data_IF_581189867503
#
_entry.id   IF_581189867503
#
_cell.length_a   1.000
_cell.length_b   1.000
_cell.length_c   1.000
_cell.angle_alpha   90.00
_cell.angle_beta   90.00
_cell.angle_gamma   90.00
#
_symmetry.space_group_name_H-M   'P 1'
#
loop_
_entity.id
_entity.type
_entity.pdbx_description
1 polymer ?
#
# COMPACT_ATOMS: atom_id res chain seq x y z
N UNK A 1 11.12 5.10 5.04
CA UNK A 1 10.88 6.80 4.23
C UNK A 1 12.66 6.85 3.38
N UNK A 2 13.40 6.92 3.78
CA UNK A 2 14.94 6.63 3.02
C UNK A 2 14.79 5.68 1.64
N UNK A 3 13.98 4.87 1.97
CA UNK A 3 14.24 3.62 0.59
C UNK A 3 13.31 4.48 -0.22
N UNK A 4 12.20 5.37 -0.04
CA UNK A 4 11.46 5.59 -1.42
C UNK A 4 11.84 7.11 -1.82
N UNK A 5 13.12 8.03 -1.16
CA UNK A 5 13.50 8.74 -1.75
C UNK A 5 14.52 8.55 -1.87
N UNK A 6 15.63 7.40 -1.61
CA UNK A 6 16.45 6.72 -2.55
C UNK A 6 15.89 6.69 -4.07
N UNK A 7 15.25 5.47 -3.98
CA UNK A 7 14.12 4.82 -5.36
C UNK A 7 14.21 6.67 -6.12
N UNK A 8 13.41 7.18 -5.86
CA UNK A 8 13.24 8.57 -6.52
C UNK A 8 14.57 8.96 -7.15
N UNK A 9 15.31 9.58 -6.33
CA UNK A 9 16.93 10.02 -6.39
C UNK A 9 16.97 9.34 -7.91
N UNK A 10 17.42 7.55 -7.39
CA UNK A 10 18.24 6.91 -8.54
C UNK A 10 17.33 6.64 -9.87
N UNK A 11 15.71 6.66 -9.75
CA UNK A 11 14.84 6.47 -10.67
C UNK A 11 14.78 7.79 -11.44
N UNK A 12 14.47 8.93 -10.52
CA UNK A 12 13.82 9.94 -11.71
C UNK A 12 14.72 10.86 -12.51
N UNK A 13 14.13 10.92 -13.64
CA UNK A 13 14.84 12.05 -14.69
C UNK A 13 15.87 13.05 -14.01
N UNK A 14 17.24 13.04 -14.22
CA UNK A 14 18.03 14.02 -14.20
C UNK A 14 17.86 15.77 -13.86
N UNK A 15 16.90 16.38 -15.16
CA UNK A 15 16.39 17.20 -15.28
C UNK A 15 15.23 17.76 -14.09
N UNK A 16 14.82 16.91 -13.74
CA UNK A 16 13.69 17.54 -12.23
C UNK A 16 14.43 17.89 -10.90
N UNK A 17 14.16 18.66 -10.50
CA UNK A 17 14.35 19.59 -8.76
C UNK A 17 14.03 18.87 -8.06
N UNK A 18 14.68 18.60 -6.95
CA UNK A 18 14.06 17.93 -5.59
C UNK A 18 12.99 17.96 -4.79
N UNK A 19 12.85 19.59 -5.16
CA UNK A 19 11.35 20.43 -4.80
C UNK A 19 10.09 19.78 -5.43
N UNK A 20 10.29 19.39 -7.10
CA UNK A 20 9.25 18.28 -7.80
C UNK A 20 8.94 17.04 -7.67
N UNK A 21 10.52 16.04 -7.09
CA UNK A 21 9.78 14.68 -6.66
C UNK A 21 9.55 14.91 -4.99
N UNK A 22 9.79 16.07 -4.60
CA UNK A 22 9.32 15.87 -2.86
C UNK A 22 7.57 16.11 -3.09
N UNK A 23 7.37 17.52 -3.90
CA UNK A 23 5.53 17.46 -4.61
C UNK A 23 4.78 16.20 -4.84
N UNK A 24 5.38 15.56 -5.43
CA UNK A 24 5.38 13.99 -5.86
C UNK A 24 4.81 12.91 -4.27
N UNK A 25 5.60 12.87 -3.71
CA UNK A 25 5.86 12.31 -2.70
C UNK A 25 4.88 13.07 -1.88
N UNK A 26 4.78 14.28 -1.65
CA UNK A 26 3.41 15.04 -0.67
C UNK A 26 2.18 14.84 -0.92
N UNK A 27 1.79 14.82 -2.88
CA UNK A 27 0.54 14.73 -3.53
C UNK A 27 0.51 16.41 -3.31
N UNK A 28 1.18 17.24 -4.02
CA UNK A 28 1.15 18.60 -4.12
C UNK A 28 -0.18 18.61 -5.26
N UNK A 29 -1.37 19.54 -4.73
CA UNK A 29 -2.08 19.16 -5.68
C UNK A 29 -2.18 20.52 -6.63
N UNK A 30 -1.27 20.19 -7.89
CA UNK A 30 -0.87 20.80 -8.80
C UNK A 30 -1.30 19.83 -10.32
N UNK A 31 -1.74 20.69 -11.04
CA UNK A 31 -1.45 19.85 -12.58
C UNK A 31 -0.09 19.37 -12.51
N UNK A 32 0.47 20.38 -12.72
CA UNK A 32 1.87 19.93 -12.90
C UNK A 32 2.89 18.90 -12.11
N UNK A 33 2.35 19.27 -10.72
CA UNK A 33 3.02 17.69 -10.07
C UNK A 33 2.43 16.48 -10.08
N UNK A 34 1.39 16.14 -10.86
CA UNK A 34 0.21 15.30 -10.62
C UNK A 34 1.18 14.88 -12.80
N UNK A 35 1.52 15.52 -13.46
CA UNK A 35 1.70 15.30 -14.94
C UNK A 35 3.50 14.92 -14.48
N UNK A 36 4.18 15.64 -13.75
CA UNK A 36 5.59 15.13 -13.44
C UNK A 36 5.61 13.78 -13.11
N UNK A 37 4.86 13.39 -11.78
CA UNK A 37 4.39 11.55 -11.03
C UNK A 37 4.26 10.97 -12.37
N UNK A 38 3.22 11.52 -13.80
CA UNK A 38 3.16 10.84 -14.67
C UNK A 38 4.64 10.10 -15.30
N UNK A 39 4.71 11.28 -15.65
CA UNK A 39 6.14 11.27 -16.36
C UNK A 39 7.72 10.81 -16.23
N UNK A 40 7.53 10.53 -14.69
CA UNK A 40 8.57 9.92 -14.07
C UNK A 40 8.26 8.36 -13.74
N UNK A 41 7.49 8.04 -14.28
CA UNK A 41 6.62 7.08 -13.72
C UNK A 41 6.48 6.47 -11.88
N UNK A 42 5.91 7.40 -11.58
CA UNK A 42 6.35 7.84 -10.29
C UNK A 42 4.70 8.14 -9.10
N UNK A 43 3.89 7.42 -10.13
CA UNK A 43 2.44 7.35 -9.82
C UNK A 43 1.78 6.28 -8.72
N UNK A 44 2.40 5.35 -8.38
CA UNK A 44 2.29 4.82 -7.29
C UNK A 44 3.13 5.58 -6.40
N UNK A 45 3.96 6.32 -5.94
CA UNK A 45 4.53 7.12 -5.33
C UNK A 45 3.52 8.44 -4.73
N UNK A 46 2.80 9.26 -5.34
CA UNK A 46 1.51 10.17 -5.27
C UNK A 46 1.23 10.34 -3.94
N UNK A 47 1.10 11.08 -3.28
CA UNK A 47 0.72 11.21 -2.67
C UNK A 47 0.70 10.19 -1.06
N UNK A 48 2.08 9.47 -1.18
CA UNK A 48 2.30 8.44 -0.41
C UNK A 48 2.58 8.67 1.06
N UNK A 49 3.04 10.25 1.01
CA UNK A 49 3.63 10.66 2.32
C UNK A 49 3.43 12.07 2.75
N UNK A 50 1.75 12.64 2.72
CA UNK A 50 1.47 13.54 2.66
C UNK A 50 2.16 14.76 4.23
N UNK A 51 2.53 14.10 4.84
CA UNK A 51 2.87 14.90 6.35
C UNK A 51 4.25 15.09 6.38
N UNK A 52 5.06 14.77 5.33
CA UNK A 52 6.62 15.14 5.21
C UNK A 52 7.04 16.59 4.87
N UNK A 53 7.77 16.65 5.78
CA UNK A 53 8.44 18.32 5.94
C UNK A 53 9.13 18.36 5.03
N UNK A 54 9.47 19.03 4.22
CA UNK A 54 10.16 19.35 2.93
C UNK A 54 12.06 19.70 3.78
N UNK A 55 12.42 20.20 4.81
CA UNK A 55 13.85 19.66 5.32
C UNK A 55 14.24 18.37 5.64
N UNK A 56 13.33 18.06 6.03
CA UNK A 56 13.69 16.20 6.29
C UNK A 56 13.48 15.64 4.89
N UNK A 57 12.69 15.94 4.35
CA UNK A 57 12.74 15.63 2.76
C UNK A 57 14.73 16.02 2.54
N UNK A 58 14.76 16.96 2.41
CA UNK A 58 16.17 17.76 1.86
C UNK A 58 16.86 16.64 2.37
N UNK A 59 17.35 16.82 3.57
CA UNK A 59 18.49 16.17 4.83
C UNK A 59 18.36 14.51 4.31
N UNK A 60 17.47 14.05 4.05
CA UNK A 60 17.69 12.31 3.53
C UNK A 60 17.70 12.18 1.87
N UNK A 61 17.34 13.33 1.45
CA UNK A 61 17.98 13.04 -0.33
C UNK A 61 19.51 13.40 -0.48
N UNK A 62 20.24 14.55 0.45
CA UNK A 62 21.48 14.90 0.24
C UNK A 62 22.05 13.42 1.19
N UNK A 63 22.08 13.11 2.40
CA UNK A 63 22.22 11.75 3.12
C UNK A 63 22.95 10.73 2.41
N UNK A 64 21.72 10.48 1.40
CA UNK A 64 22.17 9.24 0.78
C UNK A 64 22.54 9.28 -0.79
N UNK A 65 24.08 10.42 -0.73
CA UNK A 65 24.88 10.14 -1.43
C UNK A 65 26.13 9.71 -0.74
N UNK A 66 26.20 9.38 0.16
CA UNK A 66 27.56 9.21 0.84
C UNK A 66 27.92 7.92 1.19
N UNK A 67 26.79 7.21 1.24
CA UNK A 67 27.09 5.54 1.93
C UNK A 67 26.51 4.55 1.40
N UNK A 68 25.45 4.45 0.35
CA UNK A 68 24.95 2.99 -0.22
C UNK A 68 25.15 2.51 -1.74
N UNK A 69 26.07 1.77 -2.14
CA UNK A 69 26.63 0.92 -2.97
C UNK A 69 25.96 -0.47 -2.73
N UNK A 70 24.82 -0.38 -1.67
CA UNK A 70 24.18 -1.69 -1.68
C UNK A 70 22.91 -1.76 -2.18
N UNK A 71 23.18 -3.22 -2.51
CA UNK A 71 22.31 -4.11 -3.65
C UNK A 71 20.95 -3.96 -2.57
N UNK A 72 20.03 -2.86 -2.15
CA UNK A 72 18.90 -3.08 -1.34
C UNK A 72 17.53 -2.99 -2.22
N UNK A 73 17.07 -4.29 -1.91
CA UNK A 73 15.49 -4.66 -2.47
C UNK A 73 14.74 -3.34 -3.05
N UNK A 74 15.08 -3.51 -4.70
CA UNK A 74 13.81 -2.63 -5.17
C UNK A 74 12.54 -2.38 -4.89
N UNK A 75 12.32 -1.41 -4.44
CA UNK A 75 10.99 -0.55 -3.95
C UNK A 75 10.36 -0.84 -5.73
N UNK A 76 8.84 -1.48 -5.86
CA UNK A 76 8.14 -1.50 -6.98
C UNK A 76 7.41 -0.24 -6.77
N UNK A 77 7.20 0.04 -8.47
CA UNK A 77 6.55 1.29 -8.57
C UNK A 77 5.68 0.85 -9.58
N UNK A 78 4.54 1.73 -9.51
CA UNK A 78 3.60 1.67 -11.34
C UNK A 78 3.33 2.63 -11.51
N UNK A 79 3.44 2.94 -13.01
CA UNK A 79 3.14 4.13 -13.60
C UNK A 79 1.65 4.79 -13.52
N UNK A 80 0.76 3.33 -13.42
CA UNK A 80 -0.72 3.30 -13.74
C UNK A 80 -1.66 3.75 -13.08
N UNK A 81 -1.09 3.71 -11.58
CA UNK A 81 -2.02 3.81 -10.24
C UNK A 81 -1.13 4.77 -9.16
N UNK A 82 -2.23 5.55 -8.64
CA UNK A 82 -2.33 6.72 -7.41
C UNK A 82 -1.68 5.76 -6.37
N UNK A 83 -0.77 6.14 -5.19
CA UNK A 83 -0.46 5.32 -3.81
C UNK A 83 -2.25 4.94 -3.25
N UNK A 84 -3.27 6.13 -2.84
CA UNK A 84 -4.57 5.92 -2.90
C UNK A 84 -5.40 5.14 -3.67
N UNK A 85 -5.15 5.05 -4.78
CA UNK A 85 -5.99 4.02 -5.37
C UNK A 85 -5.60 2.53 -4.98
N UNK A 86 -4.19 2.13 -4.89
CA UNK A 86 -3.47 0.66 -4.50
C UNK A 86 -4.12 0.50 -2.83
N UNK A 87 -4.05 1.47 -1.97
CA UNK A 87 -4.69 1.56 -0.65
C UNK A 87 -6.13 1.47 -0.45
N UNK A 88 -6.42 1.87 -0.97
CA UNK A 88 -8.21 1.79 -1.45
C UNK A 88 -8.60 0.75 -1.75
N UNK A 89 -8.10 0.06 -3.10
CA UNK A 89 -7.90 -1.70 -3.55
C UNK A 89 -8.01 -2.49 -2.17
N UNK A 90 -6.62 -2.44 -1.78
CA UNK A 90 -6.56 -3.03 -0.62
C UNK A 90 -7.71 -3.17 0.50
N UNK A 91 -8.34 -2.10 1.08
CA UNK A 91 -8.89 -2.08 2.30
C UNK A 91 -10.31 -2.28 1.35
N UNK A 92 -10.43 -2.71 0.21
CA UNK A 92 -11.78 -3.36 0.01
C UNK A 92 -11.60 -4.85 -0.13
N UNK A 93 -10.45 -4.96 -0.17
CA UNK A 93 -10.28 -6.71 0.17
C UNK A 93 -10.40 -6.78 1.55
N UNK A 94 -10.21 -6.09 2.21
CA UNK A 94 -10.25 -6.32 4.00
C UNK A 94 -11.38 -6.12 4.51
N UNK A 95 -11.85 -5.35 3.89
CA UNK A 95 -13.30 -5.00 4.31
C UNK A 95 -14.50 -6.70 3.62
N UNK A 96 -14.14 -6.51 2.54
CA UNK A 96 -14.96 -7.68 2.06
C UNK A 96 -14.75 -9.20 2.76
N UNK A 97 -13.28 -9.29 3.26
CA UNK A 97 -12.53 -10.80 3.70
C UNK A 97 -13.49 -10.63 5.35
N UNK A 98 -13.57 -9.51 5.33
CA UNK A 98 -13.87 -9.32 7.18
C UNK A 98 -15.41 -9.70 7.36
N UNK A 99 -16.39 -8.84 6.08
CA UNK A 99 -17.51 -9.18 5.89
C UNK A 99 -17.83 -10.91 5.67
N UNK A 100 -16.96 -11.43 4.74
CA UNK A 100 -17.61 -12.84 4.54
C UNK A 100 -17.36 -13.28 5.61
N UNK A 101 -16.32 -13.15 6.19
CA UNK A 101 -15.93 -14.41 7.76
C UNK A 101 -16.86 -14.08 8.64
N UNK A 102 -17.16 -12.96 8.67
CA UNK A 102 -18.37 -12.70 9.74
C UNK A 102 -19.77 -13.29 9.32
N UNK A 103 -20.48 -13.05 8.00
CA UNK A 103 -21.44 -13.57 7.46
C UNK A 103 -20.90 -14.89 8.00
N UNK A 104 -20.41 -15.69 7.39
CA UNK A 104 -20.08 -17.60 7.58
C UNK A 104 -19.95 -17.82 9.03
N UNK A 105 -20.13 -17.22 10.30
CA UNK A 105 -19.95 -17.27 11.52
C UNK A 105 -21.16 -17.08 11.89
N UNK A 106 -22.40 -15.90 11.08
CA UNK A 106 -23.69 -15.43 11.55
C UNK A 106 -23.60 -14.71 12.62
N UNK A 107 -22.47 -14.03 12.62
CA UNK A 107 -22.38 -12.32 13.19
C UNK A 107 -22.25 -11.42 12.21
N UNK A 108 -23.38 -10.66 12.55
CA UNK A 108 -23.49 -9.26 11.79
C UNK A 108 -23.55 -7.70 12.39
N UNK A 109 -23.25 -7.88 13.84
CA UNK A 109 -23.13 -6.72 14.41
C UNK A 109 -21.07 -6.58 14.53
N UNK A 110 -20.36 -6.36 13.31
CA UNK A 110 -19.31 -5.87 13.11
C UNK A 110 -18.69 -4.17 13.54
N UNK A 111 -17.38 -3.48 13.49
CA UNK A 111 -17.19 -2.46 13.04
C UNK A 111 -16.08 -2.58 11.93
N UNK A 112 -16.57 -1.98 10.81
CA UNK A 112 -15.85 -2.04 9.62
C UNK A 112 -14.11 -1.58 9.66
N UNK A 113 -13.53 -2.34 8.86
CA UNK A 113 -12.14 -1.76 8.89
C UNK A 113 -11.98 -0.34 8.22
N UNK A 114 -12.62 0.18 7.15
CA UNK A 114 -12.88 1.12 6.49
C UNK A 114 -13.94 1.96 6.64
N UNK A 115 -13.70 3.60 7.12
CA UNK A 115 -15.10 4.54 6.61
C UNK A 115 -15.25 5.15 5.62
N UNK A 116 -14.49 4.96 4.45
CA UNK A 116 -14.47 5.67 3.36
C UNK A 116 -15.74 5.44 2.96
N UNK A 117 -16.06 5.86 1.94
CA UNK A 117 -17.33 5.89 1.68
C UNK A 117 -17.25 4.87 0.35
N UNK A 118 -16.49 5.14 -0.39
CA UNK A 118 -15.94 4.96 -1.58
C UNK A 118 -15.96 2.98 -1.55
N UNK A 119 -15.16 2.82 -0.45
CA UNK A 119 -14.76 1.57 -0.13
C UNK A 119 -16.07 0.62 0.18
N UNK A 120 -16.27 1.08 0.98
CA UNK A 120 -17.48 0.84 1.68
C UNK A 120 -18.97 0.18 0.61
N UNK A 121 -18.84 1.18 -0.21
CA UNK A 121 -20.18 1.16 -1.58
C UNK A 121 -19.22 -0.40 -2.57
N UNK A 122 -17.96 -0.16 -2.48
CA UNK A 122 -17.56 -1.05 -3.36
C UNK A 122 -17.91 -2.73 -2.83
N UNK A 123 -17.72 -2.42 -1.45
CA UNK A 123 -17.05 -4.11 -0.78
C UNK A 123 -18.43 -4.78 -0.71
N UNK A 124 -19.38 -3.71 -0.32
CA UNK A 124 -21.07 -3.87 -0.24
C UNK A 124 -21.86 -4.93 -1.67
N UNK A 125 -21.35 -3.88 -2.67
CA UNK A 125 -21.87 -4.20 -4.21
C UNK A 125 -21.09 -5.91 -4.27
N UNK A 126 -19.67 -6.30 -4.32
CA UNK A 126 -19.02 -7.15 -4.19
C UNK A 126 -19.91 -8.44 -3.38
N UNK A 127 -19.99 -8.10 -2.11
CA UNK A 127 -20.28 -9.42 -0.89
C UNK A 127 -21.82 -9.67 -1.62
N UNK A 128 -22.98 -8.66 -2.15
CA UNK A 128 -23.90 -9.30 -2.10
C UNK A 128 -24.04 -10.40 -3.54
N UNK A 129 -23.03 -9.51 -4.65
CA UNK A 129 -22.49 -10.44 -5.77
C UNK A 129 -22.70 -11.83 -5.77
N UNK A 130 -21.26 -11.76 -4.13
CA UNK A 130 -21.07 -13.37 -4.02
C UNK A 130 -21.65 -13.58 -3.18
N UNK A 131 -22.57 -13.35 -2.33
CA UNK A 131 -23.89 -13.77 -1.70
C UNK A 131 -25.42 -14.59 -2.88
N UNK A 132 -25.41 -13.55 -4.26
CA UNK A 132 -26.66 -14.12 -4.91
C UNK A 132 -25.89 -15.29 -5.60
N UNK A 133 -24.78 -15.56 -5.97
CA UNK A 133 -24.19 -16.50 -6.73
C UNK A 133 -23.81 -17.49 -5.81
N UNK A 134 -23.75 -17.88 -4.34
CA UNK A 134 -22.90 -18.95 -3.78
C UNK A 134 -21.57 -18.05 -4.16
N UNK A 135 -20.97 -17.59 -3.89
CA UNK A 135 -19.78 -18.02 -3.96
C UNK A 135 -18.43 -17.64 -3.02
N UNK A 136 -19.18 -17.56 -2.51
CA UNK A 136 -18.68 -17.53 -0.63
C UNK A 136 -17.17 -18.34 -0.40
N UNK A 137 -17.21 -19.61 -0.73
CA UNK A 137 -16.10 -20.42 -0.68
C UNK A 137 -14.86 -20.35 -1.96
N UNK A 138 -15.53 -19.87 -3.12
CA UNK A 138 -14.47 -19.57 -4.26
C UNK A 138 -13.66 -17.95 -4.13
N UNK A 139 -14.41 -17.61 -3.42
CA UNK A 139 -13.91 -15.89 -2.90
C UNK A 139 -12.84 -16.63 -1.77
N UNK A 140 -13.17 -17.57 -0.75
CA UNK A 140 -12.00 -17.52 0.05
C UNK A 140 -10.65 -18.28 -0.54
N UNK A 141 -11.22 -18.90 -1.43
CA UNK A 141 -10.17 -20.04 -2.15
C UNK A 141 -9.21 -18.21 -3.30
N UNK A 142 -10.06 -17.19 -3.61
CA UNK A 142 -9.19 -16.40 -4.08
C UNK A 142 -8.26 -15.81 -3.47
N UNK A 143 -9.02 -15.12 -2.21
CA UNK A 143 -7.99 -14.71 -1.49
C UNK A 143 -6.85 -15.58 -0.77
N UNK A 144 -6.46 -17.14 -0.59
CA UNK A 144 -5.84 -17.52 -0.48
C UNK A 144 -4.87 -17.69 -1.80
N UNK A 145 -4.99 -17.48 -3.02
CA UNK A 145 -4.31 -17.56 -4.54
C UNK A 145 -3.65 -16.19 -4.64
N UNK A 146 -4.06 -15.22 -4.13
CA UNK A 146 -4.29 -13.73 -4.23
C UNK A 146 -2.74 -13.40 -3.51
N UNK A 147 -2.85 -14.32 -1.95
CA UNK A 147 -1.54 -13.85 -1.09
C UNK A 147 -0.29 -15.37 -1.43
N UNK A 148 -0.89 -16.09 -1.77
CA UNK A 148 -0.04 -16.74 -2.25
C UNK A 148 0.74 -16.93 -4.05
N UNK A 149 -0.11 -15.94 -4.41
CA UNK A 149 0.51 -15.11 -5.30
C UNK A 149 1.93 -13.80 -4.99
N UNK A 150 1.27 -13.34 -4.14
CA UNK A 150 1.59 -11.94 -3.76
C UNK A 150 3.75 -12.67 -2.75
N UNK A 151 3.23 -13.24 -1.85
CA UNK A 151 4.34 -14.34 -1.63
C UNK A 151 5.43 -14.73 -2.11
N UNK A 152 4.84 -15.43 -3.48
CA UNK A 152 5.59 -15.89 -4.57
C UNK A 152 6.31 -14.91 -5.55
N UNK A 153 5.84 -13.59 -5.29
CA UNK A 153 6.76 -12.91 -6.59
C UNK A 153 6.95 -11.84 -5.43
N UNK A 154 7.33 -12.05 -4.26
CA UNK A 154 8.34 -10.89 -3.20
C UNK A 154 9.40 -11.62 -2.45
N UNK A 155 9.95 -11.60 -1.89
CA UNK A 155 10.97 -12.41 -0.58
C UNK A 155 9.83 -12.24 0.47
N UNK A 156 9.55 -11.27 0.85
CA UNK A 156 8.84 -11.00 2.25
C UNK A 156 7.15 -10.41 1.80
N UNK A 157 6.22 -10.88 2.65
CA UNK A 157 5.14 -9.95 2.31
C UNK A 157 4.43 -10.02 3.55
N UNK A 158 3.62 -8.98 3.78
CA UNK A 158 3.40 -8.22 5.54
C UNK A 158 1.62 -8.22 5.21
N UNK A 159 1.29 -8.19 3.71
CA UNK A 159 -0.57 -7.57 3.88
C UNK A 159 -1.12 -8.09 4.62
N UNK A 160 -0.65 -10.14 4.61
CA UNK A 160 -2.34 -10.67 5.37
C UNK A 160 -1.99 -10.51 7.07
N UNK A 161 -1.30 -9.88 7.32
CA UNK A 161 -0.91 -9.33 9.09
C UNK A 161 -2.49 -8.38 9.12
N UNK A 162 -2.55 -7.33 7.92
CA UNK A 162 -3.71 -6.81 8.02
C UNK A 162 -4.99 -6.92 7.62
N UNK A 163 -5.16 -8.38 7.25
CA UNK A 163 -6.33 -8.46 7.38
C UNK A 163 -6.81 -8.94 8.30
N UNK A 164 -8.70 -9.04 8.74
CA UNK A 164 -9.19 -9.02 9.61
C UNK A 164 -10.52 -9.87 9.08
N UNK A 165 -10.75 -10.78 10.71
CA UNK A 165 -12.12 -11.44 10.08
C UNK A 165 -12.94 -11.41 11.45
N UNK A 166 -14.06 -12.78 11.83
CA UNK A 166 -14.84 -13.01 13.01
C UNK A 166 -13.83 -13.54 13.91
N UNK A 167 -13.85 -12.89 15.00
CA UNK A 167 -12.99 -12.99 16.23
C UNK A 167 -11.71 -12.83 16.10
N UNK A 168 -10.78 -12.66 14.86
CA UNK A 168 -9.83 -12.21 14.63
C UNK A 168 -9.40 -10.49 14.56
N UNK A 169 -8.43 -10.43 15.28
CA UNK A 169 -8.52 -8.46 14.90
C UNK A 169 -6.59 -8.30 14.25
N UNK A 170 -6.63 -7.37 13.20
CA UNK A 170 -5.76 -7.11 12.44
C UNK A 170 -4.56 -6.78 13.74
N UNK A 171 -3.27 -6.79 12.76
CA UNK A 171 -2.22 -6.26 13.66
C UNK A 171 -1.90 -4.65 13.00
N UNK A 172 -0.73 -3.99 13.99
CA UNK A 172 -0.73 -3.15 14.13
C UNK A 172 0.60 -3.23 13.07
N UNK A 173 1.07 -2.22 12.50
CA UNK A 173 2.48 -1.74 11.14
C UNK A 173 3.30 -2.34 12.39
N UNK A 174 3.29 -1.50 13.94
CA UNK A 174 4.32 -2.05 14.74
C UNK A 174 4.44 -3.62 15.28
N UNK A 175 3.34 -4.09 15.53
CA UNK A 175 3.39 -5.51 15.57
C UNK A 175 3.72 -6.63 14.60
N UNK A 176 3.61 -5.81 13.22
CA UNK A 176 3.79 -6.88 12.01
C UNK A 176 5.61 -6.63 11.65
N UNK A 177 5.85 -5.43 12.01
CA UNK A 177 7.21 -5.27 12.58
C UNK A 177 8.29 -6.15 13.23
N UNK A 178 7.32 -6.20 14.48
CA UNK A 178 7.73 -6.76 15.30
C UNK A 178 7.99 -8.73 15.53
N UNK A 179 6.75 -8.71 14.30
CA UNK A 179 6.75 -10.65 14.33
C UNK A 179 7.92 -10.77 13.12
N UNK A 180 7.89 -9.72 12.05
CA UNK A 180 9.13 -10.08 10.89
C UNK A 180 10.53 -9.80 10.96
N UNK A 181 10.79 -8.89 12.46
CA UNK A 181 11.87 -8.72 12.89
C UNK A 181 12.69 -7.35 12.38
N UNK A 182 11.28 -6.33 11.35
CA UNK A 182 11.60 -5.32 10.60
C UNK A 182 11.74 -4.18 10.91
N UNK A 183 12.29 -2.99 10.62
CA UNK A 183 12.30 -1.96 10.65
C UNK A 183 10.92 -0.85 10.52
N UNK A 184 10.03 0.13 10.92
CA UNK A 184 8.90 0.92 10.93
C UNK A 184 9.53 1.14 8.86
N UNK A 185 10.76 1.36 8.80
CA UNK A 185 11.20 2.25 7.49
C UNK A 185 11.11 0.82 6.15
N UNK A 186 11.33 -0.40 6.36
CA UNK A 186 11.25 -1.41 5.97
C UNK A 186 9.53 -2.21 5.64
N UNK A 187 9.19 -2.25 6.80
CA UNK A 187 7.69 -2.12 6.70
C UNK A 187 6.65 -1.39 5.56
N UNK A 188 7.25 -0.06 5.29
CA UNK A 188 6.58 0.42 4.60
C UNK A 188 7.06 0.31 2.97
N UNK A 189 8.06 -0.16 2.88
CA UNK A 189 8.73 -0.12 1.44
C UNK A 189 7.72 -1.83 1.01
N UNK A 190 7.79 -3.16 1.65
CA UNK A 190 7.14 -4.23 2.08
C UNK A 190 6.13 -3.98 1.70
N UNK A 191 5.49 -3.19 1.92
CA UNK A 191 3.67 -2.67 1.80
C UNK A 191 3.50 -1.96 0.59
N UNK A 192 4.02 -1.32 0.20
CA UNK A 192 4.31 -0.86 -0.84
C UNK A 192 4.43 -2.06 -1.79
N UNK A 193 5.63 -3.04 -1.93
CA UNK A 193 5.74 -3.62 -2.63
C UNK A 193 4.50 -4.60 -3.23
N UNK A 194 3.93 -5.09 -2.05
CA UNK A 194 2.93 -6.00 -2.27
C UNK A 194 1.45 -5.62 -2.77
N UNK A 195 1.07 -4.18 -2.41
CA UNK A 195 0.08 -3.07 -2.90
C UNK A 195 0.43 -3.17 -4.56
N UNK A 196 1.31 -3.20 -4.86
CA UNK A 196 1.43 -2.65 -6.42
C UNK A 196 2.06 -4.26 -7.05
#
# INVERSE_FOLDING_TARGET
>A
MKEIIQYIKTNAYHYKTDKSLYNIIVGAKTHQTYFDACSQQLLSLYHSHPNLKYPSFDRIFNDTDENNNSNSNTLKVSPRYTFESLQQTFQVIQLLTQTISNHQHQSFSFIPVSQIEKVQKKAKQLYYQILNNNDEKLFEKEIYNLFASINSNNELSILHYFLQGYEETMYTNQQGGMIELISDEELIRIKTNDVV
#
